data_IF_253513998858
#
_entry.id   IF_253513998858
#
_cell.length_a   1.000
_cell.length_b   1.000
_cell.length_c   1.000
_cell.angle_alpha   90.00
_cell.angle_beta   90.00
_cell.angle_gamma   90.00
#
_symmetry.space_group_name_H-M   'P 1'
#
loop_
_entity.id
_entity.type
_entity.pdbx_description
1 polymer ?
#
# COMPACT_ATOMS: atom_id res chain seq x y z
N UNK A 1 -13.34 8.84 -76.53
CA UNK A 1 -12.74 8.75 -75.46
C UNK A 1 -12.95 9.57 -75.01
N UNK A 2 -13.21 9.47 -73.65
CA UNK A 2 -13.46 11.44 -72.81
C UNK A 2 -12.83 11.44 -71.99
N UNK A 3 -12.05 11.74 -71.76
CA UNK A 3 -10.70 12.10 -70.48
C UNK A 3 -11.82 12.52 -69.20
N UNK A 4 -11.98 11.68 -67.88
CA UNK A 4 -12.12 12.76 -67.04
C UNK A 4 -11.18 13.30 -66.51
N UNK A 5 -11.27 14.63 -66.31
CA UNK A 5 -10.83 15.49 -65.54
C UNK A 5 -10.77 15.49 -64.14
N UNK A 6 -9.48 14.96 -63.49
CA UNK A 6 -9.72 15.01 -62.23
C UNK A 6 -9.38 16.95 -61.61
N UNK A 7 -10.09 17.05 -60.95
CA UNK A 7 -10.15 18.66 -60.05
C UNK A 7 -8.87 17.92 -58.99
N UNK A 8 -7.60 18.93 -59.20
CA UNK A 8 -7.11 19.34 -58.22
C UNK A 8 -7.56 19.59 -56.93
N UNK A 9 -7.50 18.95 -56.12
CA UNK A 9 -7.48 19.19 -54.36
C UNK A 9 -6.88 20.56 -53.74
N UNK A 10 -7.18 21.72 -53.58
CA UNK A 10 -6.86 22.40 -53.45
C UNK A 10 -6.12 22.62 -51.74
N UNK A 11 -4.84 23.18 -51.71
CA UNK A 11 -4.05 23.12 -50.26
C UNK A 11 -5.23 23.33 -49.18
N UNK A 12 -5.15 22.80 -48.32
CA UNK A 12 -5.97 22.90 -47.15
C UNK A 12 -5.86 24.28 -47.04
N UNK A 13 -6.95 25.38 -46.72
CA UNK A 13 -7.40 26.51 -46.01
C UNK A 13 -6.65 26.59 -44.47
N UNK A 14 -6.04 27.43 -44.41
CA UNK A 14 -4.95 27.37 -43.26
C UNK A 14 -6.71 28.43 -41.79
N UNK A 15 -7.56 28.95 -42.74
CA UNK A 15 -8.91 29.28 -41.82
C UNK A 15 -9.93 27.76 -41.62
N UNK A 16 -8.94 26.50 -41.84
CA UNK A 16 -10.34 24.98 -41.22
C UNK A 16 -10.22 25.41 -39.73
N UNK A 17 -11.41 26.05 -39.10
CA UNK A 17 -11.46 25.68 -37.28
C UNK A 17 -11.01 24.47 -36.83
N UNK A 18 -11.16 23.43 -37.69
CA UNK A 18 -10.99 22.03 -37.34
C UNK A 18 -9.30 21.54 -36.86
N UNK A 19 -8.04 22.13 -38.05
CA UNK A 19 -6.92 22.71 -37.78
C UNK A 19 -6.53 22.99 -36.14
N UNK A 20 -7.05 24.54 -35.98
CA UNK A 20 -6.71 25.24 -34.65
C UNK A 20 -7.24 24.34 -33.37
N UNK A 21 -8.32 23.50 -33.67
CA UNK A 21 -8.67 22.39 -32.68
C UNK A 21 -7.67 21.36 -32.39
N UNK A 22 -7.48 20.98 -33.55
CA UNK A 22 -5.79 19.67 -33.81
C UNK A 22 -4.49 20.28 -33.11
N UNK A 23 -4.77 20.84 -33.12
CA UNK A 23 -3.64 21.61 -32.46
C UNK A 23 -3.27 21.70 -30.79
N UNK A 24 -4.81 22.42 -30.72
CA UNK A 24 -5.25 23.27 -29.06
C UNK A 24 -5.52 21.22 -28.28
N UNK A 25 -5.80 19.89 -29.04
CA UNK A 25 -5.84 18.67 -28.51
C UNK A 25 -4.63 18.63 -28.34
N UNK A 26 -3.19 18.41 -29.20
CA UNK A 26 -2.04 17.85 -29.10
C UNK A 26 -1.42 18.60 -27.79
N UNK A 27 -1.86 20.15 -27.54
CA UNK A 27 -1.34 20.97 -26.30
C UNK A 27 -1.72 20.09 -25.68
N UNK A 28 -3.18 20.15 -25.42
CA UNK A 28 -3.89 19.47 -23.86
C UNK A 28 -3.45 18.41 -23.54
N UNK A 29 -2.93 17.81 -24.53
CA UNK A 29 -2.43 15.86 -24.05
C UNK A 29 -0.94 16.45 -23.86
N UNK A 30 -0.02 16.91 -24.47
CA UNK A 30 1.50 17.11 -23.62
C UNK A 30 0.82 17.92 -22.44
N UNK A 31 -0.17 19.00 -22.29
CA UNK A 31 -0.51 19.49 -20.75
C UNK A 31 -1.17 18.43 -19.67
N UNK A 32 -2.03 17.36 -20.26
CA UNK A 32 -2.06 16.57 -19.36
C UNK A 32 -1.31 15.29 -19.13
N UNK A 33 -0.41 14.91 -19.59
CA UNK A 33 1.21 14.14 -19.61
C UNK A 33 2.12 15.21 -18.66
N UNK A 34 2.14 16.14 -18.42
CA UNK A 34 2.82 16.81 -17.70
C UNK A 34 2.26 17.11 -16.21
N UNK A 35 1.08 17.63 -16.29
CA UNK A 35 0.03 17.22 -14.96
C UNK A 35 0.18 15.91 -14.33
N UNK A 36 -0.24 14.92 -14.78
CA UNK A 36 0.59 12.93 -14.56
C UNK A 36 2.12 13.01 -13.99
N UNK A 37 3.04 13.40 -14.60
CA UNK A 37 4.09 13.46 -14.50
C UNK A 37 4.60 14.61 -13.23
N UNK A 38 3.76 15.20 -12.73
CA UNK A 38 3.85 16.76 -11.66
C UNK A 38 3.26 15.80 -10.78
N UNK A 39 1.89 15.13 -10.47
CA UNK A 39 1.46 14.57 -9.62
C UNK A 39 2.13 13.34 -9.03
N UNK A 40 2.83 12.47 -10.02
CA UNK A 40 3.34 11.01 -9.40
C UNK A 40 4.96 11.95 -8.73
N UNK A 41 5.30 12.84 -9.10
CA UNK A 41 6.56 13.45 -8.85
C UNK A 41 6.13 13.75 -7.41
N UNK A 42 4.90 14.45 -6.83
CA UNK A 42 4.51 15.17 -6.14
C UNK A 42 4.12 14.55 -5.12
N UNK A 43 3.51 13.43 -5.00
CA UNK A 43 3.19 12.52 -4.26
C UNK A 43 3.98 11.06 -4.38
N UNK A 44 5.55 11.11 -4.33
CA UNK A 44 6.69 10.00 -4.02
C UNK A 44 6.14 8.83 -4.37
N UNK A 45 4.83 8.40 -5.44
CA UNK A 45 4.35 7.38 -5.71
C UNK A 45 5.34 6.06 -6.18
N UNK A 46 6.90 6.10 -6.67
CA UNK A 46 7.46 5.59 -6.57
C UNK A 46 7.89 4.97 -5.40
N UNK A 47 8.15 5.78 -4.42
CA UNK A 47 8.60 5.23 -2.74
C UNK A 47 7.19 4.04 -2.62
N UNK A 48 6.41 4.19 -3.17
CA UNK A 48 5.26 3.29 -2.51
C UNK A 48 5.08 2.10 -3.47
N UNK A 49 5.73 2.17 -4.76
CA UNK A 49 5.25 0.63 -5.54
C UNK A 49 6.89 0.13 -5.83
N UNK A 50 7.77 0.64 -5.13
CA UNK A 50 9.58 -0.48 -4.69
C UNK A 50 9.01 -1.40 -3.75
N UNK A 51 9.30 -2.05 -3.75
CA UNK A 51 9.17 -3.33 -2.89
C UNK A 51 10.48 -2.86 -1.95
N UNK A 52 11.27 -2.07 -1.92
CA UNK A 52 12.37 -1.90 -0.99
C UNK A 52 12.09 -0.90 0.07
N UNK A 53 11.19 -0.16 0.07
CA UNK A 53 10.68 0.74 0.49
C UNK A 53 10.14 0.50 1.99
N UNK A 54 10.25 1.26 3.09
CA UNK A 54 9.78 1.57 4.06
C UNK A 54 8.59 2.39 4.38
N UNK A 55 7.56 2.04 4.45
CA UNK A 55 6.50 3.27 4.68
C UNK A 55 5.71 3.31 6.07
N UNK A 56 6.00 4.10 6.95
CA UNK A 56 5.04 3.90 8.23
C UNK A 56 4.13 4.78 7.87
N UNK A 57 2.78 4.70 8.05
CA UNK A 57 1.74 5.70 7.80
C UNK A 57 1.06 5.69 9.71
N UNK A 58 1.29 6.77 10.18
CA UNK A 58 0.66 6.88 11.09
C UNK A 58 -1.09 7.54 11.44
N UNK A 59 -1.91 7.13 11.83
CA UNK A 59 -3.09 8.04 11.75
C UNK A 59 -3.67 8.06 13.36
N UNK A 60 -3.77 9.33 13.15
CA UNK A 60 -4.41 9.78 14.69
C UNK A 60 -5.86 9.82 14.62
N UNK A 61 -6.82 9.48 14.54
CA UNK A 61 -8.25 9.47 15.27
C UNK A 61 -8.52 10.71 15.94
N UNK A 62 -9.55 11.50 15.69
CA UNK A 62 -10.05 12.44 16.78
C UNK A 62 -10.43 11.96 18.20
N UNK A 63 -10.61 10.11 18.50
CA UNK A 63 -10.88 9.46 19.58
C UNK A 63 -9.50 9.24 20.36
N UNK A 64 -8.52 9.68 19.97
CA UNK A 64 -7.30 9.28 20.72
C UNK A 64 -6.69 8.00 19.99
N UNK A 65 -7.16 7.26 19.30
CA UNK A 65 -6.73 6.04 18.91
C UNK A 65 -5.63 6.14 17.93
N UNK A 66 -4.36 5.68 17.73
CA UNK A 66 -3.46 5.17 17.26
C UNK A 66 -3.46 4.50 16.48
N UNK A 67 -3.46 4.26 15.14
CA UNK A 67 -2.70 3.25 14.26
C UNK A 67 -1.58 3.28 12.86
N UNK A 68 -0.60 2.42 13.24
CA UNK A 68 0.58 2.39 12.79
C UNK A 68 0.00 1.30 11.98
N UNK A 69 0.39 1.37 10.44
CA UNK A 69 0.64 0.84 9.04
C UNK A 69 2.07 1.13 9.10
N UNK A 70 2.87 -0.22 8.76
CA UNK A 70 3.69 -0.80 8.31
C UNK A 70 4.01 -1.12 7.31
N UNK A 71 4.61 -1.09 6.52
CA UNK A 71 4.51 -1.40 4.71
C UNK A 71 6.01 -2.06 4.44
N UNK A 72 6.73 -3.18 4.64
CA UNK A 72 8.16 -3.78 4.37
C UNK A 72 7.97 -4.21 3.42
N UNK A 73 8.24 -3.78 2.41
CA UNK A 73 8.03 -4.70 0.92
C UNK A 73 6.59 -5.35 0.33
N UNK A 74 6.59 -6.25 0.87
CA UNK A 74 5.22 -7.81 0.20
C UNK A 74 4.07 -7.73 1.70
N UNK A 75 5.41 -7.00 2.63
CA UNK A 75 4.86 -7.92 4.39
C UNK A 75 3.83 -6.39 4.30
N UNK A 76 2.79 -6.28 5.51
CA UNK A 76 1.91 -5.52 5.61
C UNK A 76 2.30 -5.68 7.25
N UNK A 77 2.46 -5.40 8.30
CA UNK A 77 2.37 -5.29 9.75
C UNK A 77 1.18 -4.08 10.07
N UNK A 78 0.29 -4.34 10.75
CA UNK A 78 -0.96 -3.15 11.22
C UNK A 78 -0.78 -3.42 12.71
N UNK A 79 -0.11 -2.39 13.04
CA UNK A 79 -0.12 -2.92 14.84
C UNK A 79 -1.28 -1.08 15.32
N UNK A 80 -2.08 -2.07 16.18
CA UNK A 80 -3.51 -1.17 16.88
C UNK A 80 -2.91 -0.85 18.32
N UNK A 81 -2.05 0.33 18.33
CA UNK A 81 -1.58 0.34 19.57
C UNK A 81 -2.73 1.78 20.64
N UNK A 82 -3.55 0.64 21.57
CA UNK A 82 -4.49 1.31 22.48
C UNK A 82 -4.05 2.14 24.00
N UNK A 83 -4.52 2.88 24.40
CA UNK A 83 -3.81 2.95 25.83
C UNK A 83 -4.79 2.58 26.80
N UNK A 84 -5.97 1.95 26.34
CA UNK A 84 -6.32 1.16 26.41
C UNK A 84 -6.38 -0.21 27.20
N UNK A 85 -6.03 -0.77 28.32
CA UNK A 85 -6.44 -2.37 28.38
C UNK A 85 -6.94 -3.07 27.75
N UNK A 86 -6.51 -3.30 26.83
CA UNK A 86 -7.07 -4.58 25.65
C UNK A 86 -8.31 -4.98 25.69
N UNK A 87 -9.41 -4.03 25.74
CA UNK A 87 -11.06 -4.58 25.23
C UNK A 87 -11.14 -4.74 23.54
N UNK A 88 -11.63 -5.92 23.28
CA UNK A 88 -11.33 -6.90 21.87
C UNK A 88 -11.64 -8.34 22.16
N UNK A 89 -12.05 -8.43 21.22
CA UNK A 89 -12.77 -10.46 21.11
C UNK A 89 -11.41 -11.05 20.48
N UNK A 90 -10.40 -11.26 21.71
CA UNK A 90 -8.95 -11.70 21.61
C UNK A 90 -9.13 -12.64 22.91
N UNK A 91 -8.27 -13.87 22.30
CA UNK A 91 -8.05 -14.62 23.44
C UNK A 91 -6.41 -14.72 24.28
N UNK A 92 -6.22 -14.22 25.65
CA UNK A 92 -5.44 -13.88 26.48
C UNK A 92 -4.85 -15.39 26.02
N UNK A 93 -3.59 -15.04 25.81
CA UNK A 93 -2.59 -16.35 25.39
C UNK A 93 -1.44 -16.73 26.53
N UNK A 94 -1.13 -15.45 27.61
CA UNK A 94 -0.10 -15.41 28.61
C UNK A 94 0.09 -14.20 29.59
N UNK A 95 0.92 -14.16 30.14
CA UNK A 95 1.56 -12.89 30.78
C UNK A 95 2.88 -12.73 30.55
N UNK A 96 3.42 -11.95 30.29
CA UNK A 96 4.93 -11.33 30.43
C UNK A 96 5.11 -10.88 31.35
N UNK A 97 6.15 -10.88 32.30
CA UNK A 97 7.09 -10.42 33.22
C UNK A 97 8.70 -9.57 32.97
N UNK A 98 8.80 -8.91 33.22
CA UNK A 98 10.10 -8.49 33.31
C UNK A 98 11.03 -8.06 34.48
N UNK A 99 12.14 -8.90 34.60
CA UNK A 99 13.19 -9.12 35.31
C UNK A 99 14.08 -7.80 36.02
N UNK A 100 14.25 -8.05 36.94
CA UNK A 100 14.55 -6.70 37.37
C UNK A 100 16.69 -6.60 37.00
N UNK A 101 16.90 -7.32 35.97
CA UNK A 101 17.84 -7.32 35.22
C UNK A 101 17.72 -7.15 33.62
N UNK A 102 16.26 -6.48 33.34
CA UNK A 102 15.52 -6.62 31.90
C UNK A 102 15.08 -7.34 30.90
N UNK A 103 15.52 -8.23 31.77
CA UNK A 103 14.94 -9.76 30.92
C UNK A 103 13.74 -10.21 31.25
N UNK A 104 12.91 -10.47 29.69
CA UNK A 104 11.26 -10.41 29.47
C UNK A 104 11.21 -11.88 29.09
N UNK A 105 10.01 -12.37 30.40
CA UNK A 105 9.69 -14.12 30.43
C UNK A 105 8.04 -13.86 29.88
N UNK A 106 7.81 -14.87 29.36
CA UNK A 106 6.55 -15.11 28.88
C UNK A 106 5.79 -16.72 29.49
N UNK A 107 4.91 -16.13 29.83
CA UNK A 107 4.49 -17.50 30.74
C UNK A 107 2.80 -17.57 30.10
N UNK A 108 2.42 -18.57 29.29
CA UNK A 108 1.36 -19.21 28.88
C UNK A 108 0.27 -19.42 29.82
N UNK A 109 -0.51 -19.30 29.06
CA UNK A 109 -2.05 -19.54 30.33
C UNK A 109 -2.59 -21.00 30.59
N UNK A 110 -1.97 -21.56 29.20
CA UNK A 110 -2.41 -23.07 28.92
C UNK A 110 -1.11 -23.81 30.06
N UNK A 111 -0.40 -23.42 30.78
CA UNK A 111 0.33 -24.28 31.35
C UNK A 111 1.36 -25.28 30.69
N UNK A 112 1.54 -25.03 29.61
CA UNK A 112 2.15 -25.92 28.27
C UNK A 112 3.55 -25.66 28.42
N UNK A 113 4.47 -25.39 29.40
CA UNK A 113 5.96 -25.48 28.97
C UNK A 113 6.26 -26.97 28.94
N UNK A 114 6.61 -27.29 27.77
CA UNK A 114 7.10 -28.88 27.43
C UNK A 114 7.97 -28.98 26.77
N UNK A 115 9.29 -28.94 27.35
CA UNK A 115 10.35 -29.71 26.39
C UNK A 115 10.14 -30.80 26.01
N UNK A 116 9.82 -31.45 24.99
CA UNK A 116 9.65 -33.58 24.73
C UNK A 116 9.21 -34.28 25.88
N UNK A 117 7.86 -34.38 25.90
CA UNK A 117 7.59 -35.30 26.52
C UNK A 117 7.28 -36.55 25.86
N UNK A 118 8.50 -37.23 25.03
CA UNK A 118 8.70 -38.32 24.55
C UNK A 118 8.43 -39.52 25.53
N UNK A 119 7.27 -40.16 25.04
CA UNK A 119 6.89 -42.00 25.13
C UNK A 119 6.96 -42.37 26.18
N UNK A 120 5.97 -42.67 27.18
CA UNK A 120 5.61 -43.22 27.91
C UNK A 120 4.14 -44.36 27.49
N UNK A 121 4.32 -44.70 26.20
CA UNK A 121 3.14 -45.67 26.19
C UNK A 121 3.26 -47.18 26.73
N UNK A 122 2.26 -47.31 27.53
CA UNK A 122 2.28 -48.73 28.29
C UNK A 122 1.26 -49.46 27.27
N UNK A 123 2.16 -50.86 27.35
CA UNK A 123 1.17 -52.33 26.87
C UNK A 123 0.75 -53.10 27.75
N UNK A 124 -0.45 -53.22 27.72
CA UNK A 124 -1.03 -54.50 28.56
C UNK A 124 -0.24 -55.83 28.10
N UNK A 125 -0.39 -56.72 29.19
CA UNK A 125 -0.53 -57.69 29.32
C UNK A 125 -0.36 -58.36 30.68
#
# INVERSE_FOLDING_TARGET
>A
MRYLGRRPVGPPSDDDPLSGIANLFDLGLVFIVGLLLALFGAYHLDELLRDDSEVTITKRSADGTMEIIMKKGKRIEALRLTEEKSRGRGRRLGTAYRLEDGTVVYVPDDGTWGPGAGGGGGAKQ
#
